data_IF_561703389956
#
_entry.id   IF_561703389956
#
_cell.length_a   1.000
_cell.length_b   1.000
_cell.length_c   1.000
_cell.angle_alpha   90.00
_cell.angle_beta   90.00
_cell.angle_gamma   90.00
#
_symmetry.space_group_name_H-M   'P 1'
#
loop_
_entity.id
_entity.type
_entity.pdbx_description
1 polymer ?
#
# COMPACT_ATOMS: atom_id res chain seq x y z
N UNK A 1 34.94 -24.34 -8.87
CA UNK A 1 35.53 -23.53 -8.95
C UNK A 1 34.47 -22.44 -9.41
N UNK A 2 33.52 -21.96 -8.70
CA UNK A 2 32.55 -21.31 -9.04
C UNK A 2 32.93 -19.81 -9.63
N UNK A 3 32.26 -19.45 -10.66
CA UNK A 3 32.85 -17.44 -11.13
C UNK A 3 31.93 -16.87 -9.65
N UNK A 4 32.83 -16.20 -9.01
CA UNK A 4 32.26 -15.18 -8.17
C UNK A 4 31.96 -14.18 -8.73
N UNK A 5 30.41 -13.54 -8.72
CA UNK A 5 29.65 -12.80 -9.09
C UNK A 5 30.31 -11.31 -8.76
N UNK A 6 31.39 -10.62 -7.89
CA UNK A 6 31.57 -9.75 -7.47
C UNK A 6 30.20 -8.76 -7.28
N UNK A 7 30.03 -8.36 -5.95
CA UNK A 7 29.41 -7.68 -4.90
C UNK A 7 28.72 -6.27 -6.03
N UNK A 8 29.60 -5.57 -6.55
CA UNK A 8 28.45 -4.37 -7.80
C UNK A 8 27.57 -4.87 -8.19
N UNK A 9 27.55 -6.19 -9.25
CA UNK A 9 26.87 -6.74 -9.92
C UNK A 9 25.28 -7.01 -9.11
N UNK A 10 25.41 -7.30 -7.99
CA UNK A 10 24.22 -7.93 -7.40
C UNK A 10 23.46 -6.38 -7.00
N UNK A 11 24.40 -5.34 -6.46
CA UNK A 11 23.60 -4.31 -6.07
C UNK A 11 22.94 -3.80 -7.28
N UNK A 12 23.90 -3.35 -8.29
CA UNK A 12 23.42 -3.17 -9.64
C UNK A 12 21.92 -4.12 -10.15
N UNK A 13 21.87 -4.91 -9.78
CA UNK A 13 20.85 -5.67 -10.27
C UNK A 13 19.71 -5.27 -9.53
N UNK A 14 19.54 -5.49 -8.21
CA UNK A 14 18.62 -5.02 -7.02
C UNK A 14 18.29 -3.15 -7.22
N UNK A 15 19.33 -2.34 -7.64
CA UNK A 15 19.01 -1.18 -8.37
C UNK A 15 18.01 -1.42 -9.45
N UNK A 16 18.47 -2.10 -11.05
CA UNK A 16 17.61 -1.71 -12.15
C UNK A 16 16.11 -2.49 -11.97
N UNK A 17 15.96 -3.64 -11.14
CA UNK A 17 14.31 -4.35 -10.43
C UNK A 17 13.87 -3.47 -9.95
N UNK A 18 14.46 -2.10 -8.74
CA UNK A 18 13.66 -1.40 -8.16
C UNK A 18 13.09 -0.67 -9.27
N UNK A 19 14.41 0.15 -9.78
CA UNK A 19 13.76 1.47 -10.62
C UNK A 19 12.80 1.01 -11.75
N UNK A 20 12.60 -0.31 -12.51
CA UNK A 20 11.54 -0.91 -13.14
C UNK A 20 10.43 -0.80 -12.57
N UNK A 21 10.07 -0.57 -11.47
CA UNK A 21 8.79 -0.38 -10.88
C UNK A 21 8.39 0.83 -10.28
N UNK A 22 9.29 1.92 -10.82
CA UNK A 22 8.73 3.26 -10.97
C UNK A 22 7.48 3.53 -11.81
N UNK A 23 8.01 2.77 -12.96
CA UNK A 23 7.21 3.29 -14.23
C UNK A 23 5.79 3.00 -14.04
N UNK A 24 5.31 1.49 -13.53
CA UNK A 24 4.16 1.19 -13.22
C UNK A 24 3.64 2.30 -12.28
N UNK A 25 4.12 2.45 -11.19
CA UNK A 25 3.47 2.73 -9.79
C UNK A 25 3.25 4.44 -10.32
N UNK A 26 3.96 5.57 -11.02
CA UNK A 26 3.85 6.75 -11.99
C UNK A 26 2.22 6.34 -12.63
N UNK A 27 2.33 5.13 -13.68
CA UNK A 27 0.74 4.88 -14.58
C UNK A 27 -0.10 5.10 -13.37
N UNK A 28 -0.24 3.67 -12.36
CA UNK A 28 -1.20 3.96 -11.27
C UNK A 28 -1.97 5.06 -10.78
N UNK A 29 -0.09 6.45 -10.63
CA UNK A 29 -0.96 7.85 -9.83
C UNK A 29 -1.51 7.95 -11.36
N UNK A 30 -0.91 8.46 -12.32
CA UNK A 30 -1.44 9.04 -12.96
C UNK A 30 -3.02 9.08 -13.25
N UNK A 31 -3.17 7.25 -13.38
CA UNK A 31 -4.54 6.80 -13.49
C UNK A 31 -5.40 7.05 -12.34
N UNK A 32 -4.94 6.97 -11.03
CA UNK A 32 -5.40 7.28 -10.02
C UNK A 32 -6.52 8.82 -10.03
N UNK A 33 -5.13 9.35 -9.88
CA UNK A 33 -5.78 11.24 -10.01
C UNK A 33 -6.61 11.40 -11.02
N UNK A 34 -6.23 10.68 -12.55
CA UNK A 34 -7.31 11.73 -13.82
C UNK A 34 -8.64 10.85 -13.18
N UNK A 35 -8.95 9.80 -12.62
CA UNK A 35 -10.11 9.18 -12.69
C UNK A 35 -10.89 8.97 -11.20
N UNK A 36 -10.05 9.94 -10.28
CA UNK A 36 -10.40 10.01 -8.88
C UNK A 36 -12.04 10.81 -8.54
N UNK A 37 -13.04 10.06 -8.67
CA UNK A 37 -14.28 11.41 -8.95
C UNK A 37 -14.13 11.91 -6.86
N UNK A 38 -14.63 12.93 -7.18
CA UNK A 38 -14.63 14.09 -6.48
C UNK A 38 -16.51 13.78 -6.01
N UNK A 39 -16.63 12.90 -4.95
CA UNK A 39 -17.93 12.75 -4.52
C UNK A 39 -18.00 11.67 -3.36
N UNK A 40 -18.57 12.24 -2.54
CA UNK A 40 -19.14 12.15 -1.08
C UNK A 40 -19.84 10.00 -0.82
N UNK A 41 -19.43 9.87 -1.75
CA UNK A 41 -19.85 8.02 -1.95
C UNK A 41 -18.99 7.37 -0.65
N UNK A 42 -19.66 6.62 0.06
CA UNK A 42 -19.72 6.12 1.56
C UNK A 42 -18.71 4.83 1.37
N UNK A 43 -18.57 4.63 0.23
CA UNK A 43 -17.81 3.31 -0.22
C UNK A 43 -17.00 3.66 -1.17
N UNK A 44 -16.64 4.62 -1.36
CA UNK A 44 -15.46 5.02 -1.80
C UNK A 44 -14.37 5.74 -0.66
N UNK A 45 -14.16 5.42 0.05
CA UNK A 45 -13.55 5.64 1.92
C UNK A 45 -12.28 5.11 1.28
N UNK A 46 -12.07 4.74 0.70
CA UNK A 46 -10.28 4.42 0.80
C UNK A 46 -9.56 4.88 -0.89
N UNK A 47 -10.35 5.70 -1.38
CA UNK A 47 -9.48 7.15 -2.17
C UNK A 47 -9.35 7.61 -1.51
N UNK A 48 -9.18 8.62 -0.74
CA UNK A 48 -8.34 9.69 -0.09
C UNK A 48 -6.70 8.79 0.35
N UNK A 49 -7.02 7.83 1.39
CA UNK A 49 -6.07 7.54 1.63
C UNK A 49 -4.99 6.89 0.19
N UNK A 50 -5.51 6.04 -0.71
CA UNK A 50 -4.47 6.12 -1.59
C UNK A 50 -4.17 6.76 -2.82
N UNK A 51 -5.08 8.56 -2.68
CA UNK A 51 -4.26 9.38 -3.04
C UNK A 51 -3.21 10.01 -2.37
N UNK A 52 -3.27 9.29 -0.88
CA UNK A 52 -2.05 10.21 0.12
C UNK A 52 -0.47 9.12 -0.35
N UNK A 53 -1.16 7.96 -0.56
CA UNK A 53 -0.51 6.76 -0.41
C UNK A 53 1.13 6.72 -1.84
N UNK A 54 0.16 6.87 -2.93
CA UNK A 54 0.68 6.68 -3.98
C UNK A 54 1.99 7.90 -4.18
N UNK A 55 1.63 8.64 -4.49
CA UNK A 55 2.72 9.55 -3.62
C UNK A 55 3.91 9.56 -2.83
N UNK A 56 3.92 9.09 -1.62
CA UNK A 56 4.63 8.65 -0.61
C UNK A 56 5.30 7.46 -1.33
N UNK A 57 4.61 6.04 -1.62
CA UNK A 57 5.40 5.23 -2.78
C UNK A 57 6.42 5.28 -3.66
N UNK A 58 6.29 6.43 -4.52
CA UNK A 58 6.92 7.05 -5.40
C UNK A 58 7.82 7.87 -4.70
N UNK A 59 7.75 8.66 -4.04
CA UNK A 59 8.74 8.71 -3.00
C UNK A 59 10.03 7.95 -2.25
N UNK A 60 8.95 6.91 -1.96
CA UNK A 60 10.34 5.87 -1.32
C UNK A 60 10.89 5.52 -2.19
N UNK A 61 10.37 4.68 -3.62
CA UNK A 61 11.24 4.01 -4.92
C UNK A 61 12.39 5.07 -5.22
N UNK A 62 11.66 6.36 -5.61
CA UNK A 62 13.20 7.02 -6.09
C UNK A 62 14.10 7.54 -5.10
N UNK A 63 13.90 7.17 -3.59
CA UNK A 63 14.84 7.78 -2.48
C UNK A 63 15.59 6.77 -2.48
N UNK A 64 15.06 5.38 -2.38
CA UNK A 64 15.56 4.21 -1.86
C UNK A 64 16.54 4.20 -3.20
N UNK A 65 16.34 4.45 -4.64
CA UNK A 65 17.16 3.82 -5.74
C UNK A 65 18.12 5.32 -5.46
N UNK A 66 18.06 6.85 -5.32
CA UNK A 66 19.00 7.60 -5.11
C UNK A 66 19.93 6.98 -4.08
N UNK A 67 19.27 6.54 -2.97
CA UNK A 67 20.35 5.80 -2.01
C UNK A 67 21.43 4.80 -2.23
N UNK A 68 20.69 3.66 -3.14
CA UNK A 68 21.07 3.05 -3.24
C UNK A 68 21.99 3.05 -4.60
N UNK A 69 21.95 4.10 -5.64
CA UNK A 69 22.88 4.88 -6.77
C UNK A 69 24.19 5.63 -5.20
N UNK A 70 23.82 6.27 -4.58
CA UNK A 70 25.30 6.84 -3.86
C UNK A 70 26.28 5.62 -2.94
N UNK A 71 25.24 4.38 -2.21
CA UNK A 71 25.90 3.58 -2.31
C UNK A 71 27.03 2.67 -2.87
N UNK A 72 26.70 2.56 -4.29
CA UNK A 72 27.10 2.19 -5.63
C UNK A 72 28.38 3.25 -5.55
N UNK A 73 28.54 4.43 -5.75
CA UNK A 73 29.59 5.05 -5.94
C UNK A 73 30.40 5.84 -4.90
N UNK A 74 29.60 5.40 -3.19
CA UNK A 74 30.65 5.46 -1.77
C UNK A 74 31.66 4.10 -1.87
N UNK A 75 31.11 3.02 -2.66
CA UNK A 75 32.03 2.24 -2.73
C UNK A 75 33.22 2.04 -3.97
N UNK A 76 33.10 2.63 -5.06
CA UNK A 76 33.63 2.56 -5.92
C UNK A 76 34.65 4.16 -5.93
N UNK A 77 34.37 5.05 -5.03
CA UNK A 77 35.42 6.34 -4.77
C UNK A 77 36.96 5.91 -4.42
N UNK A 78 37.76 6.15 -5.28
CA UNK A 78 39.45 6.14 -4.91
C UNK A 78 39.87 7.04 -4.01
N UNK A 79 39.11 8.35 -4.05
CA UNK A 79 39.79 9.40 -3.50
C UNK A 79 38.49 10.06 -2.27
N UNK A 80 39.08 9.66 -1.39
CA UNK A 80 38.88 10.13 0.36
C UNK A 80 37.42 10.34 0.78
N UNK A 81 36.57 11.09 -0.55
CA UNK A 81 35.11 11.75 -0.03
C UNK A 81 34.21 11.40 -0.10
N UNK A 82 33.88 9.46 0.45
CA UNK A 82 33.42 8.19 0.46
C UNK A 82 32.57 8.66 2.06
N UNK A 83 33.11 9.55 2.57
CA UNK A 83 32.19 10.00 3.82
C UNK A 83 31.15 10.50 3.47
N UNK A 84 31.26 11.79 3.02
CA UNK A 84 30.03 12.36 2.86
C UNK A 84 29.26 12.06 1.71
N UNK A 85 29.73 11.26 1.04
CA UNK A 85 28.66 10.15 -0.28
C UNK A 85 27.42 9.28 0.91
N UNK A 86 28.89 8.23 1.67
CA UNK A 86 27.95 7.67 2.63
C UNK A 86 27.10 8.35 3.73
N UNK A 87 27.21 9.59 4.21
CA UNK A 87 26.40 10.52 4.99
C UNK A 87 25.72 10.82 4.43
N UNK A 88 24.84 11.04 2.50
CA UNK A 88 23.73 11.68 2.04
C UNK A 88 22.91 9.83 1.88
N UNK A 89 24.01 9.17 2.08
CA UNK A 89 23.01 7.99 1.37
C UNK A 89 22.61 7.56 2.79
N UNK A 90 22.93 7.65 3.46
CA UNK A 90 22.24 7.15 4.54
C UNK A 90 20.66 7.72 5.24
N UNK A 91 20.78 9.40 4.70
CA UNK A 91 19.94 10.37 5.31
C UNK A 91 18.97 9.91 4.47
N UNK A 92 19.32 10.06 2.80
CA UNK A 92 18.36 9.31 1.79
C UNK A 92 17.32 8.36 2.28
N UNK A 93 18.34 7.39 2.67
CA UNK A 93 17.97 5.98 3.10
C UNK A 93 16.90 6.11 3.95
N UNK A 94 17.10 6.98 5.07
CA UNK A 94 16.12 6.90 6.36
C UNK A 94 14.89 8.18 6.01
N UNK A 95 14.75 9.05 4.80
CA UNK A 95 13.63 9.05 4.52
C UNK A 95 13.36 8.13 3.55
N UNK A 96 13.58 7.61 2.62
CA UNK A 96 13.27 6.47 1.81
C UNK A 96 12.08 5.36 2.62
N UNK A 97 12.54 5.02 3.91
CA UNK A 97 12.48 4.36 5.03
C UNK A 97 11.03 4.60 5.27
N UNK A 98 11.25 5.95 5.71
CA UNK A 98 9.99 6.84 6.82
C UNK A 98 9.08 6.72 5.40
N UNK A 99 9.13 7.26 4.49
CA UNK A 99 7.93 7.40 3.04
C UNK A 99 7.47 5.84 2.82
N UNK A 100 8.22 4.66 3.14
CA UNK A 100 7.53 3.69 3.21
C UNK A 100 6.67 2.90 4.16
N UNK A 101 7.38 3.17 5.17
CA UNK A 101 6.66 2.97 6.74
C UNK A 101 5.19 3.63 6.18
N UNK A 102 5.23 4.88 6.07
CA UNK A 102 3.72 5.57 6.17
C UNK A 102 2.89 4.97 4.69
N UNK A 103 3.65 4.33 3.56
CA UNK A 103 2.91 3.85 2.64
C UNK A 103 2.42 2.43 2.80
N UNK A 104 3.01 1.94 4.08
CA UNK A 104 2.42 0.30 4.88
C UNK A 104 1.34 0.78 5.34
N UNK A 105 1.49 1.61 6.25
CA UNK A 105 0.44 2.17 7.33
C UNK A 105 -0.98 2.38 6.00
N UNK A 106 -0.67 3.17 5.23
CA UNK A 106 -1.89 3.77 4.28
C UNK A 106 -2.62 2.85 3.68
N UNK A 107 -1.35 1.71 3.12
CA UNK A 107 -2.29 0.53 2.15
C UNK A 107 -3.15 -0.48 3.14
N UNK A 108 -2.83 -0.28 4.50
CA UNK A 108 -3.37 -1.00 5.54
C UNK A 108 -5.30 -0.20 5.50
N UNK A 109 -5.24 1.05 5.60
CA UNK A 109 -6.25 1.77 6.13
C UNK A 109 -7.14 1.45 4.38
N UNK A 110 -6.33 1.69 3.40
CA UNK A 110 -6.95 1.60 2.23
C UNK A 110 -7.71 0.01 1.69
N UNK A 111 -7.05 -0.94 2.29
CA UNK A 111 -7.58 -2.94 2.27
C UNK A 111 -8.58 -2.38 3.37
N UNK A 112 -8.69 -1.99 4.02
CA UNK A 112 -9.32 -1.93 5.02
C UNK A 112 -11.10 -0.89 4.92
N UNK A 113 -11.17 0.40 4.48
CA UNK A 113 -11.86 0.93 3.51
C UNK A 113 -12.28 0.34 2.61
N UNK A 114 -11.46 -0.33 1.49
CA UNK A 114 -12.11 -1.15 0.23
C UNK A 114 -13.18 -2.45 1.12
N UNK A 115 -12.68 -3.38 1.93
CA UNK A 115 -13.19 -4.12 2.29
C UNK A 115 -14.74 -3.36 2.96
N UNK A 116 -14.59 -2.85 3.38
CA UNK A 116 -16.00 -1.94 4.18
C UNK A 116 -16.80 -1.54 2.88
N UNK A 117 -16.34 -0.94 2.09
CA UNK A 117 -16.98 -0.20 0.60
C UNK A 117 -17.80 -1.78 0.03
N UNK A 118 -17.10 -2.34 0.18
CA UNK A 118 -17.50 -4.13 -0.44
C UNK A 118 -18.73 -4.52 0.38
N UNK A 119 -18.34 -4.77 1.65
CA UNK A 119 -19.84 -4.78 2.78
C UNK A 119 -20.59 -4.07 2.91
N UNK A 120 -20.60 -2.59 2.35
CA UNK A 120 -21.85 -1.63 2.44
C UNK A 120 -22.73 -2.12 1.25
N UNK A 121 -21.77 -1.95 0.03
CA UNK A 121 -22.69 -3.11 -1.28
C UNK A 121 -23.44 -4.17 -1.12
N UNK A 122 -23.15 -4.67 -0.17
CA UNK A 122 -24.14 -6.14 -0.04
C UNK A 122 -25.02 -5.79 1.04
N UNK A 123 -24.38 -4.91 2.60
CA UNK A 123 -25.32 -4.97 3.65
C UNK A 123 -26.50 -3.72 3.15
N UNK A 124 -26.43 -2.95 2.34
CA UNK A 124 -26.74 -1.53 2.32
C UNK A 124 -26.84 -0.88 3.66
N UNK A 125 -26.01 -1.06 4.59
CA UNK A 125 -26.19 -0.75 6.10
C UNK A 125 -24.80 -0.83 6.41
N UNK A 126 -24.57 -0.10 7.51
CA UNK A 126 -23.18 0.26 8.10
C UNK A 126 -23.21 -0.77 9.56
N UNK A 127 -22.66 -1.83 9.15
CA UNK A 127 -22.68 -2.77 10.25
C UNK A 127 -21.34 -2.50 11.03
N UNK A 128 -21.82 -3.16 12.77
CA UNK A 128 -20.99 -2.70 13.96
C UNK A 128 -19.17 -3.31 13.21
N UNK A 129 -18.97 -4.47 12.48
CA UNK A 129 -18.04 -4.96 12.26
C UNK A 129 -16.87 -3.73 11.17
N UNK A 130 -17.81 -3.36 10.48
CA UNK A 130 -17.13 -2.18 9.53
C UNK A 130 -16.67 -1.10 10.24
N UNK A 131 -17.32 -0.74 11.12
CA UNK A 131 -17.10 0.20 12.55
C UNK A 131 -16.07 -0.11 13.23
N UNK A 132 -16.25 -1.46 13.66
CA UNK A 132 -15.15 -1.83 14.57
C UNK A 132 -13.89 -1.77 13.76
N UNK A 133 -13.73 -2.47 12.59
CA UNK A 133 -12.79 -2.79 11.81
C UNK A 133 -11.83 -1.55 11.78
N UNK A 134 -12.85 -0.24 11.22
CA UNK A 134 -12.06 1.13 10.94
C UNK A 134 -11.65 1.52 12.03
N UNK A 135 -12.26 1.48 13.74
CA UNK A 135 -11.56 2.21 14.52
C UNK A 135 -10.58 1.57 14.75
N UNK A 136 -10.48 0.59 14.80
CA UNK A 136 -9.09 -0.63 14.91
C UNK A 136 -8.08 0.10 14.21
N UNK A 137 -8.44 0.04 12.74
CA UNK A 137 -6.99 0.36 11.72
C UNK A 137 -6.83 1.62 12.04
N UNK A 138 -7.36 2.72 12.55
CA UNK A 138 -7.08 4.34 12.40
C UNK A 138 -6.15 4.68 13.95
N UNK A 139 -6.84 3.48 14.67
CA UNK A 139 -5.72 3.61 15.87
C UNK A 139 -4.46 2.61 16.14
N UNK A 140 -4.49 1.47 15.44
CA UNK A 140 -3.18 0.95 15.00
C UNK A 140 -1.95 1.51 13.96
N UNK A 141 -2.56 2.74 13.09
CA UNK A 141 -2.19 3.28 12.46
C UNK A 141 -1.09 4.59 12.90
N UNK A 142 -2.23 4.95 14.01
CA UNK A 142 -1.55 5.86 14.79
C UNK A 142 -0.55 5.81 15.37
N UNK A 143 -0.53 4.45 15.84
CA UNK A 143 1.00 3.88 16.72
C UNK A 143 1.83 3.70 15.87
N UNK A 144 1.97 3.13 14.87
CA UNK A 144 2.47 2.71 13.54
C UNK A 144 3.10 4.13 13.21
N UNK A 145 2.49 4.85 12.76
CA UNK A 145 2.97 6.36 12.41
C UNK A 145 4.23 6.98 13.59
N UNK A 146 3.36 7.14 14.81
CA UNK A 146 4.56 7.51 16.21
C UNK A 146 5.78 6.42 15.99
N UNK A 147 5.76 5.41 15.79
CA UNK A 147 6.98 4.53 15.31
C UNK A 147 7.69 4.82 14.71
N UNK A 148 7.10 5.02 13.24
CA UNK A 148 7.77 5.49 12.45
C UNK A 148 8.81 6.42 11.91
N UNK A 149 8.23 7.50 12.73
CA UNK A 149 8.58 8.92 13.24
C UNK A 149 9.79 8.61 14.45
N UNK A 150 9.85 7.94 15.59
CA UNK A 150 10.73 7.63 16.69
C UNK A 150 11.76 6.84 15.80
N UNK A 151 11.91 5.64 14.96
CA UNK A 151 12.60 5.12 14.28
C UNK A 151 13.68 6.32 13.32
N UNK A 152 12.59 6.47 12.91
CA UNK A 152 13.40 7.88 11.43
C UNK A 152 14.51 9.10 12.49
N UNK A 153 13.99 9.41 13.68
CA UNK A 153 14.61 10.07 14.64
C UNK A 153 15.73 9.61 15.14
N UNK A 154 15.45 8.28 15.65
CA UNK A 154 16.80 7.34 15.97
C UNK A 154 17.62 7.45 15.03
N UNK A 155 17.31 6.70 13.93
CA UNK A 155 18.63 6.51 12.75
C UNK A 155 19.43 7.77 12.26
N UNK A 156 18.39 9.09 12.33
CA UNK A 156 19.34 10.32 12.13
C UNK A 156 20.36 10.62 13.33
N UNK A 157 19.90 10.41 14.76
CA UNK A 157 20.17 10.84 15.96
C UNK A 157 21.61 9.80 15.88
N UNK A 158 21.59 8.61 15.23
CA UNK A 158 22.50 7.50 15.26
C UNK A 158 23.53 8.23 14.08
N UNK A 159 22.99 8.33 12.54
CA UNK A 159 24.04 8.97 11.64
C UNK A 159 24.46 10.45 12.05
N UNK A 160 23.92 11.20 12.78
CA UNK A 160 24.98 12.23 13.53
C UNK A 160 25.72 11.88 14.00
N UNK A 161 25.50 11.14 15.31
CA UNK A 161 26.90 10.38 16.21
C UNK A 161 27.33 9.88 15.30
N UNK A 162 27.63 8.96 14.86
CA UNK A 162 28.94 8.26 13.88
C UNK A 162 29.76 8.98 13.10
N UNK A 163 29.32 10.27 12.33
CA UNK A 163 29.87 11.11 11.55
C UNK A 163 30.51 12.35 12.46
N UNK A 164 30.11 13.32 13.93
CA UNK A 164 30.92 14.02 14.56
C UNK A 164 31.50 13.10 15.73
N UNK A 165 31.82 12.14 16.15
CA UNK A 165 32.37 11.76 17.09
C UNK A 165 33.29 10.86 16.83
N UNK A 166 33.87 10.62 15.36
CA UNK A 166 34.91 10.00 14.77
C UNK A 166 35.08 8.75 15.07
N UNK A 167 34.49 8.59 15.79
CA UNK A 167 34.71 7.20 16.89
C UNK A 167 33.67 6.13 16.33
N UNK A 168 33.76 4.71 16.17
CA UNK A 168 32.76 3.95 15.73
C UNK A 168 31.82 3.10 16.97
N UNK A 169 32.01 3.97 17.58
CA UNK A 169 31.58 3.33 19.23
C UNK A 169 30.05 4.25 19.39
N UNK A 170 29.20 3.46 17.83
CA UNK A 170 28.00 4.23 18.38
C UNK A 170 27.28 3.60 19.65
N UNK A 171 26.53 4.03 20.38
CA UNK A 171 25.89 3.57 21.37
C UNK A 171 25.14 2.39 21.08
N UNK A 172 25.29 0.95 21.20
CA UNK A 172 25.14 0.02 21.41
C UNK A 172 23.21 0.63 21.64
N UNK A 173 23.03 1.05 22.67
CA UNK A 173 21.82 1.78 23.27
C UNK A 173 20.51 1.70 21.87
N UNK A 174 20.75 3.01 21.27
CA UNK A 174 20.24 3.08 19.41
C UNK A 174 20.34 2.59 18.87
N UNK A 175 21.19 1.60 18.40
CA UNK A 175 20.91 0.48 17.53
C UNK A 175 20.07 -0.52 18.16
N UNK A 176 19.99 -0.64 19.17
CA UNK A 176 19.17 -1.67 19.81
C UNK A 176 17.75 -1.64 19.62
N UNK A 177 18.04 0.12 20.17
CA UNK A 177 16.37 0.75 20.15
C UNK A 177 15.68 0.60 18.44
N UNK A 178 16.66 0.94 17.52
CA UNK A 178 16.40 1.19 16.48
C UNK A 178 15.62 -0.45 15.64
N UNK A 179 16.48 -1.22 16.42
CA UNK A 179 16.11 -2.58 15.61
C UNK A 179 14.56 -3.09 16.36
N UNK A 180 14.64 -2.87 17.59
CA UNK A 180 13.27 -3.52 18.61
C UNK A 180 12.31 -2.85 18.10
N UNK A 181 12.22 -1.39 17.82
CA UNK A 181 11.06 -0.74 17.23
C UNK A 181 10.45 -0.67 15.77
N UNK A 182 11.88 -0.89 14.61
CA UNK A 182 12.05 -1.78 13.89
C UNK A 182 11.00 -3.41 13.57
N UNK A 183 11.37 -4.46 14.30
CA UNK A 183 10.67 -5.08 14.81
C UNK A 183 9.55 -5.23 14.95
N UNK A 184 9.04 -4.30 16.15
CA UNK A 184 7.21 -4.32 16.11
C UNK A 184 6.72 -3.93 15.12
N UNK A 185 7.21 -2.78 13.88
CA UNK A 185 6.24 -2.16 12.87
C UNK A 185 6.23 -3.25 12.33
N UNK A 186 7.21 -4.35 11.54
CA UNK A 186 6.92 -5.45 10.81
C UNK A 186 6.02 -6.57 11.31
N UNK A 187 6.34 -6.83 12.75
CA UNK A 187 5.25 -7.93 13.66
C UNK A 187 3.72 -7.20 13.53
N UNK A 188 3.73 -6.23 13.61
CA UNK A 188 2.34 -5.45 13.69
C UNK A 188 1.77 -5.46 12.12
N UNK A 189 2.20 -5.41 11.27
CA UNK A 189 1.42 -5.16 10.18
C UNK A 189 2.17 -6.51 9.36
N UNK A 190 2.94 -7.43 9.74
CA UNK A 190 2.19 -8.96 9.46
C UNK A 190 1.22 -8.79 9.96
N UNK A 191 0.32 -8.90 11.22
CA UNK A 191 -0.27 -9.60 12.07
C UNK A 191 -1.69 -8.79 11.06
N UNK A 192 -1.80 -7.49 10.91
CA UNK A 192 -2.71 -6.49 9.55
C UNK A 192 -2.84 -7.63 8.41
N UNK A 193 -1.39 -7.70 7.76
CA UNK A 193 -1.80 -8.40 6.54
C UNK A 193 -2.61 -10.02 6.97
N UNK A 194 -2.42 -10.66 8.16
CA UNK A 194 -3.06 -12.20 8.17
C UNK A 194 -4.71 -11.54 8.27
N UNK A 195 -4.74 -10.68 9.12
CA UNK A 195 -6.11 -10.09 9.71
C UNK A 195 -7.04 -9.52 8.13
N UNK A 196 -6.28 -8.86 7.48
CA UNK A 196 -6.85 -8.39 6.48
C UNK A 196 -7.26 -9.82 5.32
N UNK A 197 -6.53 -11.05 5.01
CA UNK A 197 -6.77 -12.00 4.51
C UNK A 197 -8.09 -12.92 4.51
N UNK A 198 -8.09 -12.70 6.17
CA UNK A 198 -9.10 -13.35 6.69
C UNK A 198 -10.78 -12.48 6.38
N UNK A 199 -10.61 -11.04 6.57
CA UNK A 199 -11.85 -10.13 6.55
C UNK A 199 -11.67 -10.42 4.50
N UNK A 200 -10.80 -10.43 4.22
CA UNK A 200 -11.36 -10.49 2.60
C UNK A 200 -12.00 -11.79 2.40
N UNK A 201 -12.03 -12.92 3.00
CA UNK A 201 -12.12 -14.05 2.52
C UNK A 201 -13.87 -14.05 3.30
N UNK A 202 -14.07 -13.09 4.15
CA UNK A 202 -15.35 -13.04 5.00
C UNK A 202 -16.35 -11.62 3.70
N UNK A 203 -15.51 -10.60 3.26
CA UNK A 203 -16.28 -10.21 1.78
C UNK A 203 -16.68 -10.85 0.82
N UNK A 204 -15.34 -11.95 0.18
CA UNK A 204 -16.13 -12.79 -0.57
C UNK A 204 -17.14 -13.28 -0.77
N UNK A 205 -17.13 -14.39 0.97
CA UNK A 205 -17.87 -14.79 1.06
C UNK A 205 -19.73 -14.48 0.85
N UNK A 206 -19.85 -13.38 1.48
CA UNK A 206 -21.08 -12.41 1.66
C UNK A 206 -21.31 -11.92 0.19
N UNK A 207 -20.05 -11.77 -0.41
CA UNK A 207 -20.24 -11.23 -2.39
C UNK A 207 -20.62 -12.54 -3.17
N UNK A 208 -20.46 -13.41 -3.01
CA UNK A 208 -20.82 -15.03 -3.55
C UNK A 208 -21.87 -14.71 -4.80
N UNK A 209 -23.22 -14.11 -4.39
CA UNK A 209 -24.28 -14.46 -4.62
C UNK A 209 -24.62 -13.31 -5.42
N UNK A 210 -23.54 -11.91 -5.60
CA UNK A 210 -23.87 -11.11 -6.57
C UNK A 210 -22.53 -10.57 -7.47
N UNK A 211 -22.12 -11.61 -9.20
CA UNK A 211 -21.46 -11.65 -10.02
C UNK A 211 -20.23 -10.53 -10.16
N UNK A 212 -21.27 -9.65 -10.27
CA UNK A 212 -20.06 -8.60 -10.28
C UNK A 212 -19.28 -7.90 -9.44
N UNK A 213 -20.28 -8.24 -7.88
CA UNK A 213 -19.43 -7.84 -6.63
C UNK A 213 -18.08 -9.04 -6.50
N UNK A 214 -18.68 -10.72 -6.94
CA UNK A 214 -17.73 -11.64 -6.84
C UNK A 214 -16.26 -11.43 -7.35
N UNK A 215 -16.55 -11.20 -8.66
CA UNK A 215 -15.42 -11.04 -9.11
C UNK A 215 -14.37 -9.92 -8.81
N UNK A 216 -14.81 -8.69 -8.53
CA UNK A 216 -14.22 -7.78 -7.76
C UNK A 216 -13.33 -8.13 -6.31
N UNK A 217 -14.52 -9.04 -5.38
CA UNK A 217 -13.97 -9.15 -4.29
C UNK A 217 -12.79 -10.16 -4.60
N UNK A 218 -12.80 -11.13 -5.12
CA UNK A 218 -11.79 -12.04 -5.74
C UNK A 218 -10.33 -11.12 -5.64
N UNK A 219 -10.63 -10.19 -6.65
CA UNK A 219 -9.13 -9.57 -7.25
C UNK A 219 -8.81 -8.80 -5.50
N UNK A 220 -9.38 -8.27 -4.53
CA UNK A 220 -9.37 -8.17 -3.20
C UNK A 220 -8.49 -9.06 -2.45
N UNK A 221 -9.06 -10.01 -2.62
CA UNK A 221 -8.59 -11.18 -1.70
C UNK A 221 -7.37 -11.72 -2.24
N UNK A 222 -6.74 -11.40 -3.58
CA UNK A 222 -5.75 -11.55 -4.27
C UNK A 222 -4.94 -10.63 -4.07
N UNK A 223 -4.88 -9.36 -3.39
CA UNK A 223 -4.38 -8.22 -3.08
C UNK A 223 -4.03 -8.41 -1.84
N UNK A 224 -4.80 -9.19 -0.93
CA UNK A 224 -4.57 -9.30 0.48
C UNK A 224 -4.00 -10.01 0.80
N UNK A 225 -3.95 -11.25 0.06
CA UNK A 225 -2.47 -12.81 -0.07
C UNK A 225 -1.24 -12.01 -0.55
N UNK A 226 -1.85 -11.49 -1.92
CA UNK A 226 0.17 -10.67 -2.08
C UNK A 226 0.69 -9.36 -1.07
N UNK A 227 -0.13 -9.20 -0.79
CA UNK A 227 0.22 -7.77 0.80
C UNK A 227 0.81 -8.97 1.80
N UNK A 228 0.27 -10.14 2.46
CA UNK A 228 0.65 -10.82 3.51
C UNK A 228 1.90 -11.55 2.49
N UNK A 229 2.53 -12.15 1.81
CA UNK A 229 3.52 -12.65 0.94
C UNK A 229 4.64 -11.61 1.27
N UNK A 230 4.74 -10.13 0.82
CA UNK A 230 5.54 -9.04 0.97
C UNK A 230 6.10 -8.77 2.25
N UNK A 231 4.81 -9.21 3.63
CA UNK A 231 4.93 -8.82 4.78
C UNK A 231 5.33 -10.11 5.59
N UNK A 232 5.48 -11.36 5.12
CA UNK A 232 5.64 -12.63 5.64
C UNK A 232 7.67 -12.57 5.03
N UNK A 233 7.32 -12.57 3.75
CA UNK A 233 8.56 -12.38 3.51
C UNK A 233 9.65 -11.40 4.22
N UNK A 234 9.89 -10.12 4.84
CA UNK A 234 10.37 -8.91 5.42
C UNK A 234 9.89 -9.86 6.76
N UNK A 235 9.13 -10.42 7.61
CA UNK A 235 9.41 -10.68 8.62
C UNK A 235 10.67 -11.87 8.49
N UNK A 236 10.68 -12.55 7.70
CA UNK A 236 11.51 -13.77 7.47
C UNK A 236 12.99 -13.68 7.49
N UNK A 237 12.71 -11.88 6.38
CA UNK A 237 14.00 -11.09 6.15
C UNK A 237 14.71 -10.62 7.53
N UNK A 238 14.03 -10.02 8.38
CA UNK A 238 14.13 -9.35 9.54
C UNK A 238 14.88 -10.85 10.75
N UNK A 239 13.53 -11.71 10.85
CA UNK A 239 14.27 -12.55 11.88
C UNK A 239 15.63 -13.36 11.33
N UNK A 240 15.75 -13.99 10.04
CA UNK A 240 16.97 -14.12 9.84
C UNK A 240 18.21 -13.21 10.14
N UNK A 241 17.82 -12.08 10.16
CA UNK A 241 19.17 -10.99 10.16
C UNK A 241 19.27 -10.71 11.85
N UNK A 242 18.01 -11.06 12.64
CA UNK A 242 17.99 -11.19 13.88
C UNK A 242 18.47 -12.17 14.51
N UNK A 243 17.79 -13.30 14.01
CA UNK A 243 18.59 -14.69 15.02
C UNK A 243 19.94 -14.97 14.61
N UNK A 244 20.47 -14.87 13.53
CA UNK A 244 21.74 -15.73 12.92
C UNK A 244 23.21 -14.35 13.28
N UNK A 245 22.72 -13.35 13.84
CA UNK A 245 23.30 -12.21 13.54
C UNK A 245 24.07 -11.74 12.05
N UNK A 246 25.35 -11.05 11.67
CA UNK A 246 25.83 -11.37 10.73
C UNK A 246 26.32 -12.62 9.87
N UNK A 247 26.24 -13.69 10.84
CA UNK A 247 26.53 -14.69 10.00
C UNK A 247 26.67 -14.90 8.70
N UNK A 248 24.77 -14.51 8.48
CA UNK A 248 24.76 -14.58 7.13
C UNK A 248 25.13 -13.89 6.12
N UNK A 249 26.00 -12.73 6.03
CA UNK A 249 26.59 -12.30 5.62
C UNK A 249 27.84 -12.32 5.38
N UNK A 250 28.60 -13.74 5.84
CA UNK A 250 29.30 -14.67 5.37
C UNK A 250 29.55 -15.33 4.30
N UNK A 251 28.30 -15.87 4.21
CA UNK A 251 27.53 -16.57 2.97
C UNK A 251 27.82 -15.60 1.96
N UNK A 252 28.61 -16.15 1.09
CA UNK A 252 28.13 -15.38 -0.51
C UNK A 252 27.09 -15.47 -1.53
N UNK A 253 26.54 -16.87 -1.18
CA UNK A 253 25.63 -17.25 -1.95
C UNK A 253 24.35 -16.95 -1.48
N UNK A 254 24.51 -17.11 -0.50
CA UNK A 254 23.33 -16.58 0.29
C UNK A 254 23.05 -15.13 0.70
N UNK A 255 24.13 -14.85 0.23
CA UNK A 255 24.01 -12.67 0.17
C UNK A 255 23.53 -12.39 -0.98
N UNK A 256 24.09 -12.93 -2.06
CA UNK A 256 23.78 -12.95 -3.27
C UNK A 256 22.19 -13.19 -3.89
N UNK A 257 21.61 -14.50 -3.39
CA UNK A 257 20.68 -14.89 -3.56
C UNK A 257 19.52 -13.93 -2.75
N UNK A 258 19.79 -13.32 -1.83
CA UNK A 258 18.59 -12.63 -1.00
C UNK A 258 18.58 -11.26 -1.81
N UNK A 259 19.74 -10.62 -2.10
CA UNK A 259 19.86 -9.13 -3.58
C UNK A 259 18.77 -9.41 -4.22
N UNK A 260 18.72 -10.63 -5.27
CA UNK A 260 17.38 -10.80 -6.01
C UNK A 260 16.26 -11.26 -5.39
N UNK A 261 16.33 -11.88 -4.64
CA UNK A 261 14.97 -12.33 -3.97
C UNK A 261 13.83 -10.72 -3.91
N UNK A 262 14.76 -10.10 -2.61
CA UNK A 262 14.59 -9.07 -2.23
C UNK A 262 13.57 -8.11 -2.93
N UNK A 263 13.81 -7.36 -3.93
CA UNK A 263 13.06 -6.83 -4.57
C UNK A 263 12.17 -7.19 -5.22
N UNK A 264 11.77 -8.46 -5.81
CA UNK A 264 10.62 -9.37 -6.14
C UNK A 264 9.90 -9.36 -5.00
N UNK A 265 10.46 -9.97 -4.08
CA UNK A 265 9.04 -10.40 -3.08
C UNK A 265 8.89 -9.21 -2.29
N UNK A 266 9.37 -8.07 -2.16
CA UNK A 266 8.77 -6.91 -1.12
C UNK A 266 8.12 -6.00 -2.57
N UNK A 267 9.47 -5.29 -2.99
CA UNK A 267 8.70 -4.01 -3.78
C UNK A 267 7.80 -4.91 -5.17
N UNK A 268 8.02 -5.64 -5.60
CA UNK A 268 7.05 -6.13 -6.65
C UNK A 268 6.00 -6.87 -6.83
N UNK A 269 5.51 -7.33 -5.53
CA UNK A 269 4.61 -7.89 -4.62
C UNK A 269 3.44 -7.11 -4.49
N UNK A 270 4.38 -6.00 -3.86
CA UNK A 270 3.59 -4.78 -3.56
C UNK A 270 3.07 -3.88 -4.08
N UNK A 271 3.72 -3.66 -5.23
CA UNK A 271 3.37 -3.02 -6.70
C UNK A 271 2.07 -3.83 -7.07
N UNK A 272 2.31 -5.14 -7.28
CA UNK A 272 1.16 -6.17 -7.60
C UNK A 272 -0.02 -5.95 -7.22
N UNK A 273 -0.12 -5.90 -5.53
CA UNK A 273 -1.11 -5.73 -4.99
C UNK A 273 -1.95 -4.36 -5.35
N UNK A 274 -1.22 -3.26 -5.13
CA UNK A 274 -1.61 -2.22 -5.63
C UNK A 274 -2.40 -1.91 -6.60
N UNK A 275 -1.38 -2.45 -7.79
CA UNK A 275 -2.27 -2.48 -9.37
C UNK A 275 -3.56 -3.40 -9.18
N UNK A 276 -3.86 -4.38 -8.47
CA UNK A 276 -4.95 -4.71 -8.25
C UNK A 276 -6.22 -4.00 -7.17
N UNK A 277 -5.48 -3.38 -6.52
CA UNK A 277 -6.61 -2.19 -5.55
C UNK A 277 -6.97 -1.09 -6.36
N UNK A 278 -5.96 -0.71 -7.50
CA UNK A 278 -6.49 0.09 -8.24
C UNK A 278 -7.16 -0.06 -9.27
N UNK A 279 -7.55 -1.50 -10.08
CA UNK A 279 -7.99 -1.87 -10.51
C UNK A 279 -9.55 -2.06 -10.42
N UNK A 280 -9.57 -2.53 -8.80
CA UNK A 280 -11.10 -2.34 -8.43
C UNK A 280 -11.63 -0.94 -8.20
N UNK A 281 -10.54 -0.27 -7.83
CA UNK A 281 -11.25 1.46 -7.94
C UNK A 281 -11.90 2.33 -8.99
N UNK A 282 -11.04 1.91 -10.20
CA UNK A 282 -10.85 2.11 -11.43
C UNK A 282 -12.15 1.51 -12.33
N UNK A 283 -12.90 0.47 -12.19
CA UNK A 283 -13.65 -0.24 -12.99
C UNK A 283 -15.25 0.50 -12.81
N UNK A 284 -15.14 1.17 -13.66
CA UNK A 284 -16.08 2.78 -13.64
C UNK A 284 -17.21 2.83 -14.55
N UNK A 285 -17.37 1.45 -15.43
CA UNK A 285 -18.55 2.16 -16.46
C UNK A 285 -19.83 1.32 -16.30
N UNK A 286 -20.07 -0.23 -15.49
CA UNK A 286 -20.73 -1.22 -15.66
C UNK A 286 -20.70 -1.75 -14.14
N UNK A 287 -19.91 -1.43 -13.21
CA UNK A 287 -19.43 -2.01 -12.25
C UNK A 287 -19.54 -1.47 -11.10
N UNK A 288 -20.04 -2.37 -9.74
CA UNK A 288 -20.40 -2.03 -8.53
C UNK A 288 -20.80 -0.22 -8.12
N UNK A 289 -20.32 0.63 -8.77
CA UNK A 289 -20.02 1.69 -8.13
C UNK A 289 -20.66 2.75 -9.07
N UNK A 290 -21.22 2.46 -9.93
CA UNK A 290 -21.76 3.57 -10.96
C UNK A 290 -23.02 3.40 -11.39
N UNK A 291 -23.50 1.76 -11.67
CA UNK A 291 -24.70 1.56 -11.84
C UNK A 291 -25.87 1.66 -10.16
N UNK A 292 -27.09 2.98 -10.60
CA UNK A 292 -27.95 2.86 -9.49
C UNK A 292 -28.57 1.58 -9.56
N UNK A 293 -27.92 1.53 -8.01
CA UNK A 293 -28.87 0.51 -7.50
C UNK A 293 -30.53 0.77 -7.19
N UNK A 294 -31.17 -0.46 -7.33
CA UNK A 294 -33.30 -0.23 -7.18
C UNK A 294 -32.88 0.35 -5.86
N UNK A 295 -32.15 0.33 -4.82
CA UNK A 295 -32.12 1.06 -3.44
C UNK A 295 -32.21 2.63 -4.10
N UNK A 296 -31.23 3.20 -4.77
CA UNK A 296 -30.82 4.66 -4.73
C UNK A 296 -32.33 4.85 -5.78
N UNK A 297 -33.29 4.59 -6.38
CA UNK A 297 -34.33 5.25 -6.22
C UNK A 297 -35.08 5.55 -5.06
N UNK A 298 -35.37 4.30 -4.37
CA UNK A 298 -36.13 4.67 -3.26
C UNK A 298 -36.33 5.79 -2.21
N UNK A 299 -34.88 6.51 -2.32
CA UNK A 299 -34.63 7.50 -1.71
C UNK A 299 -34.88 8.76 -1.96
N UNK A 300 -35.99 8.63 -3.09
CA UNK A 300 -36.65 9.85 -3.79
C UNK A 300 -36.03 11.02 -4.19
N UNK A 301 -34.96 11.17 -4.70
CA UNK A 301 -34.28 12.09 -5.57
C UNK A 301 -33.17 11.40 -6.84
N UNK A 302 -33.13 12.45 -8.12
CA UNK A 302 -32.41 11.77 -8.95
C UNK A 302 -30.77 12.49 -8.99
N UNK A 303 -30.24 11.48 -8.76
CA UNK A 303 -29.18 12.12 -8.53
C UNK A 303 -28.69 13.73 -9.35
N UNK A 304 -28.28 14.62 -8.94
CA UNK A 304 -28.07 15.66 -9.73
C UNK A 304 -27.03 15.15 -10.65
N UNK A 305 -27.55 15.30 -11.90
CA UNK A 305 -26.94 15.33 -12.97
C UNK A 305 -26.85 16.71 -12.87
N UNK A 306 -25.73 17.34 -13.35
CA UNK A 306 -24.90 18.83 -13.14
C UNK A 306 -26.08 19.32 -13.90
N UNK A 307 -26.52 20.49 -13.15
CA UNK A 307 -27.69 21.02 -13.37
C UNK A 307 -27.62 21.56 -15.00
N UNK A 308 -27.95 21.26 -16.13
CA UNK A 308 -28.17 21.95 -17.46
C UNK A 308 -29.11 23.48 -16.75
N UNK A 309 -28.72 24.72 -16.39
CA UNK A 309 -29.35 25.50 -15.61
C UNK A 309 -30.62 25.93 -16.50
N UNK A 310 -30.82 25.35 -17.63
CA UNK A 310 -32.06 25.69 -18.75
C UNK A 310 -33.19 24.57 -18.41
N UNK A 311 -33.08 23.61 -17.93
CA UNK A 311 -34.32 22.46 -17.88
C UNK A 311 -35.40 23.25 -16.87
N UNK A 312 -36.28 24.29 -17.41
CA UNK A 312 -37.45 24.60 -17.18
C UNK A 312 -38.45 23.42 -17.91
N UNK A 313 -39.10 22.42 -16.89
CA UNK A 313 -39.91 21.55 -17.55
C UNK A 313 -40.50 20.64 -16.24
N UNK A 314 -41.71 21.13 -15.57
CA UNK A 314 -42.74 20.83 -16.20
C UNK A 314 -43.53 19.63 -15.16
N UNK A 315 -44.13 20.10 -14.12
CA UNK A 315 -44.91 18.49 -13.72
C UNK A 315 -45.48 18.01 -14.53
N UNK A 316 -45.60 16.59 -14.80
CA UNK A 316 -46.15 15.97 -15.97
C UNK A 316 -46.46 14.70 -14.95
N UNK A 317 -47.67 14.43 -14.17
CA UNK A 317 -48.36 13.73 -13.72
C UNK A 317 -48.38 12.18 -14.47
N UNK A 318 -47.52 11.41 -14.19
CA UNK A 318 -47.72 9.94 -14.68
C UNK A 318 -48.70 9.73 -14.16
N UNK A 319 -49.70 9.50 -15.19
CA UNK A 319 -50.83 8.66 -15.18
C UNK A 319 -50.60 6.93 -15.23
N UNK A 320 -51.09 6.14 -14.20
CA UNK A 320 -50.94 5.03 -14.63
C UNK A 320 -52.23 4.48 -15.36
N UNK A 321 -51.83 3.67 -16.69
CA UNK A 321 -53.02 2.93 -17.38
C UNK A 321 -53.92 2.19 -16.71
N UNK A 322 -54.92 2.75 -16.62
CA UNK A 322 -56.18 1.76 -15.87
C UNK A 322 -56.50 0.98 -16.99
N UNK A 323 -56.31 -0.49 -16.53
CA UNK A 323 -56.92 -1.79 -16.87
C UNK A 323 -58.16 -1.62 -16.45
N UNK A 324 -59.08 -1.29 -17.76
CA UNK A 324 -60.44 -1.35 -17.77
C UNK A 324 -60.90 -1.92 -18.84
N UNK A 325 -61.59 -3.16 -18.64
CA UNK A 325 -62.50 -3.22 -20.27
C UNK A 325 -62.02 -3.87 -21.10
N UNK A 326 -61.72 -5.22 -21.84
CA UNK A 326 -63.11 -5.80 -22.85
C UNK A 326 -63.55 -7.04 -22.13
N UNK A 327 -65.13 -6.95 -22.24
CA UNK A 327 -65.67 -8.10 -22.19
C UNK A 327 -66.45 -8.81 -23.42
N UNK A 328 -66.09 -9.90 -23.62
CA UNK A 328 -67.06 -10.59 -24.27
C UNK A 328 -67.56 -10.52 -25.95
N UNK A 329 -67.00 -12.01 -26.47
CA UNK A 329 -68.11 -12.71 -26.95
C UNK A 329 -67.77 -14.00 -27.26
#
# INVERSE_FOLDING_TARGET
>A
MGSYIHPSITQGVNLAFTAIMIVPLVVILCLTFSRAPRSNDPARGSIPYLMVMLPLALIWLVMTLIAGILGFASTSSPLGGGGDILHAQVRIGAIASLAAYWSDILIIMVLVELGNGFLFCVAEARTGLQKGMRYVAIGTSAILAILAIAIFGITNAEVSKYFHSGSPSVDDSLGDARVKLGTVIIVVTFIWSVALVAFAAIVLYKARHNYALKNSAILFLVATIMNLISHLYILIYTAMFVLTGFILASDYETYTAIMFVDPILNIWTWVVALSLVCTILIRKQKGLWATMQPWMDQQGGPPALAGNPNSKGLGEHWKQPSESHVVGV
#
